data_IF_621853380184
#
_entry.id   IF_621853380184
#
_cell.length_a   1.000
_cell.length_b   1.000
_cell.length_c   1.000
_cell.angle_alpha   90.00
_cell.angle_beta   90.00
_cell.angle_gamma   90.00
#
_symmetry.space_group_name_H-M   'P 1'
#
loop_
_entity.id
_entity.type
_entity.pdbx_description
1 polymer ?
#
# COMPACT_ATOMS: atom_id res chain seq x y z
N UNK A 1 13.90 -10.98 -15.90
CA UNK A 1 13.50 -9.93 -16.40
C UNK A 1 13.32 -9.47 -14.79
N UNK A 2 13.93 -7.82 -14.69
CA UNK A 2 13.48 -7.55 -13.80
C UNK A 2 11.62 -6.81 -13.23
N UNK A 3 11.22 -6.85 -12.40
CA UNK A 3 9.58 -6.30 -12.27
C UNK A 3 10.60 -4.70 -12.19
N UNK A 4 9.64 -3.75 -13.46
CA UNK A 4 9.64 -2.38 -13.09
C UNK A 4 9.16 -1.67 -12.10
N UNK A 5 9.24 -1.07 -11.07
CA UNK A 5 8.78 -0.90 -9.95
C UNK A 5 9.71 0.63 -9.10
N UNK A 6 9.15 0.94 -8.05
CA UNK A 6 10.04 1.75 -7.13
C UNK A 6 10.88 1.03 -6.15
N UNK A 7 10.33 0.08 -5.24
CA UNK A 7 10.51 -0.91 -4.57
C UNK A 7 9.86 -2.66 -4.88
N UNK A 8 10.59 -3.26 -4.61
CA UNK A 8 10.51 -4.61 -4.10
C UNK A 8 10.96 -5.38 -2.94
N UNK A 9 9.71 -4.96 -1.87
CA UNK A 9 10.15 -6.03 -0.71
C UNK A 9 9.83 -7.46 -0.56
N UNK A 10 10.77 -8.47 -0.47
CA UNK A 10 10.65 -9.99 -0.63
C UNK A 10 9.83 -9.79 0.50
N UNK A 11 9.73 -9.77 1.78
CA UNK A 11 9.46 -9.29 2.90
C UNK A 11 9.09 -8.18 4.03
N UNK A 12 8.92 -8.20 4.87
CA UNK A 12 8.72 -7.20 5.98
C UNK A 12 10.06 -6.73 6.62
N UNK A 13 10.59 -7.57 6.31
CA UNK A 13 11.99 -7.31 6.86
C UNK A 13 12.74 -5.95 6.03
N UNK A 14 12.57 -6.26 4.60
CA UNK A 14 13.44 -5.26 3.70
C UNK A 14 12.61 -3.85 3.63
N UNK A 15 11.49 -4.15 4.04
CA UNK A 15 10.68 -3.05 4.81
C UNK A 15 11.25 -1.95 5.31
N UNK A 16 12.05 -2.67 6.97
CA UNK A 16 11.93 -2.45 7.76
C UNK A 16 13.40 -0.65 7.30
N UNK A 17 14.18 -1.03 6.53
CA UNK A 17 15.14 -0.40 6.13
C UNK A 17 14.44 1.19 5.38
N UNK A 18 13.61 1.49 5.58
CA UNK A 18 12.96 2.74 4.95
C UNK A 18 11.97 3.31 6.32
N UNK A 19 11.68 1.92 7.03
CA UNK A 19 10.64 2.36 8.23
C UNK A 19 11.55 3.15 9.22
N UNK A 20 12.09 1.94 9.42
CA UNK A 20 13.40 2.92 10.69
C UNK A 20 13.78 4.35 10.12
N UNK A 21 13.87 4.91 9.39
CA UNK A 21 14.51 6.13 8.81
C UNK A 21 13.08 7.20 9.15
N UNK A 22 11.81 6.54 8.75
CA UNK A 22 10.84 7.52 9.04
C UNK A 22 10.57 7.33 10.93
N UNK A 23 10.77 6.09 11.61
CA UNK A 23 11.02 6.11 13.18
C UNK A 23 11.64 7.35 13.68
N UNK A 24 13.19 6.94 13.41
CA UNK A 24 14.20 8.02 13.18
C UNK A 24 13.72 9.97 13.61
N UNK A 25 13.02 9.90 12.23
CA UNK A 25 12.33 11.23 11.65
C UNK A 25 11.13 11.71 12.70
N UNK A 26 10.95 10.46 13.76
CA UNK A 26 9.12 10.72 14.30
C UNK A 26 8.43 11.02 13.46
N UNK A 27 8.13 10.18 12.22
CA UNK A 27 7.17 10.53 11.05
C UNK A 27 5.84 10.53 11.51
N UNK A 28 5.36 11.11 10.51
CA UNK A 28 3.62 11.86 11.03
C UNK A 28 2.97 11.88 9.94
N UNK A 29 1.22 11.11 10.23
CA UNK A 29 0.69 11.27 8.87
C UNK A 29 -0.18 13.16 9.00
N UNK A 30 0.58 14.12 8.59
CA UNK A 30 0.21 15.81 9.02
C UNK A 30 -1.06 15.65 7.86
N UNK A 31 -1.89 16.77 8.90
CA UNK A 31 -2.81 16.94 8.03
C UNK A 31 -2.58 18.32 7.25
N UNK A 32 -1.57 19.05 7.45
CA UNK A 32 -1.15 20.56 6.88
C UNK A 32 -1.22 20.18 5.46
N UNK A 33 -1.24 20.99 4.07
CA UNK A 33 -1.14 20.66 2.89
C UNK A 33 0.06 19.92 2.62
N UNK A 34 0.12 19.06 1.31
CA UNK A 34 1.41 18.46 0.90
C UNK A 34 2.52 19.67 0.66
N UNK A 35 1.43 20.55 0.28
CA UNK A 35 2.89 21.72 -0.32
C UNK A 35 3.73 22.24 0.78
N UNK A 36 3.06 22.34 2.27
CA UNK A 36 4.28 22.87 3.12
C UNK A 36 4.93 21.42 3.75
N UNK A 37 4.15 20.68 3.76
CA UNK A 37 5.26 19.27 3.88
C UNK A 37 6.04 18.91 3.12
N UNK A 38 6.19 19.49 1.94
CA UNK A 38 7.44 19.40 0.73
C UNK A 38 8.31 20.51 1.59
N UNK A 39 7.70 21.32 1.50
CA UNK A 39 9.13 22.39 2.18
C UNK A 39 9.45 22.26 3.24
N UNK A 40 9.17 21.71 4.45
CA UNK A 40 9.85 21.01 5.51
C UNK A 40 10.61 19.96 4.82
N UNK A 41 9.74 18.68 4.54
CA UNK A 41 10.87 17.50 4.17
C UNK A 41 11.48 17.10 2.67
N UNK A 42 11.80 18.32 1.94
CA UNK A 42 12.38 17.94 0.62
C UNK A 42 13.87 18.04 0.86
N UNK A 43 14.46 18.46 2.32
CA UNK A 43 15.88 18.61 2.21
C UNK A 43 16.17 17.18 3.52
N UNK A 44 15.53 16.04 3.46
CA UNK A 44 15.62 14.79 4.32
C UNK A 44 16.24 13.70 3.59
N UNK A 45 17.00 12.84 4.29
CA UNK A 45 17.63 11.95 3.13
C UNK A 45 16.65 10.75 2.35
N UNK A 46 15.58 10.28 3.44
CA UNK A 46 14.46 9.41 2.62
C UNK A 46 13.47 10.15 1.41
N UNK A 47 12.75 11.31 1.73
CA UNK A 47 12.69 12.33 0.66
C UNK A 47 13.53 12.28 -0.63
N UNK A 48 14.85 12.81 -0.84
CA UNK A 48 15.83 12.62 -1.94
C UNK A 48 15.83 11.49 -2.38
N UNK A 49 15.88 10.52 -1.68
CA UNK A 49 16.59 8.93 -2.02
C UNK A 49 15.06 8.62 -3.05
N UNK A 50 14.03 8.11 -2.27
CA UNK A 50 12.56 8.25 -2.84
C UNK A 50 12.30 8.53 -4.28
N UNK A 51 12.64 9.88 -4.10
CA UNK A 51 12.46 10.94 -5.62
C UNK A 51 14.02 10.55 -6.03
N UNK A 52 14.92 10.26 -5.83
CA UNK A 52 15.77 9.83 -6.97
C UNK A 52 16.04 8.84 -7.28
N UNK A 53 14.88 7.88 -6.65
CA UNK A 53 14.96 6.39 -7.12
C UNK A 53 14.14 6.33 -7.80
N UNK A 54 12.58 7.35 -7.87
CA UNK A 54 11.72 7.27 -8.94
C UNK A 54 12.55 7.77 -10.18
N UNK A 55 12.83 9.29 -10.43
CA UNK A 55 13.36 9.50 -11.39
C UNK A 55 14.33 8.22 -12.17
N UNK A 56 15.34 7.46 -11.39
CA UNK A 56 16.37 6.79 -12.48
C UNK A 56 15.65 5.79 -12.49
N UNK A 57 14.46 5.40 -12.23
CA UNK A 57 13.84 3.74 -12.90
C UNK A 57 12.72 4.53 -13.86
N UNK A 58 12.80 5.59 -14.34
CA UNK A 58 11.93 6.13 -15.35
C UNK A 58 10.49 5.78 -15.21
N UNK A 59 9.83 5.85 -13.76
CA UNK A 59 9.00 5.16 -13.75
C UNK A 59 7.33 5.97 -14.19
N UNK A 60 7.40 6.98 -14.58
CA UNK A 60 6.64 7.62 -15.58
C UNK A 60 6.88 8.15 -16.28
N UNK A 61 5.78 8.68 -17.31
CA UNK A 61 6.46 10.05 -18.25
C UNK A 61 6.14 11.50 -17.78
N UNK A 62 5.35 11.34 -16.65
CA UNK A 62 5.26 13.16 -16.41
C UNK A 62 6.39 13.24 -15.44
N UNK A 63 6.26 14.65 -15.02
CA UNK A 63 7.08 14.79 -14.08
C UNK A 63 6.80 14.41 -12.27
N UNK A 64 7.20 13.92 -11.96
CA UNK A 64 7.47 13.44 -10.51
C UNK A 64 6.96 14.79 -9.59
N UNK A 65 5.76 14.42 -9.24
CA UNK A 65 5.30 15.88 -8.22
C UNK A 65 5.62 15.68 -7.25
N UNK A 66 6.09 16.52 -5.88
CA UNK A 66 7.22 16.57 -4.91
C UNK A 66 5.89 15.83 -4.00
N UNK A 67 5.11 16.11 -4.13
CA UNK A 67 3.79 15.92 -3.12
C UNK A 67 3.52 14.34 -3.15
N UNK A 68 3.80 13.68 -4.12
CA UNK A 68 3.55 11.99 -4.06
C UNK A 68 4.49 11.16 -3.19
N UNK A 69 6.23 12.32 -3.04
CA UNK A 69 6.76 11.62 -1.96
C UNK A 69 6.38 11.39 -0.56
N UNK A 70 5.86 12.79 -0.09
CA UNK A 70 5.10 12.90 1.29
C UNK A 70 3.92 11.86 0.66
N UNK A 71 2.94 11.26 -0.03
CA UNK A 71 2.18 10.40 0.41
C UNK A 71 2.64 8.98 0.66
N UNK A 72 3.79 8.71 -0.29
CA UNK A 72 4.59 7.56 -0.22
C UNK A 72 5.06 7.02 1.20
N UNK A 73 5.88 8.39 1.69
CA UNK A 73 6.24 7.99 3.38
C UNK A 73 4.81 7.67 4.24
N UNK A 74 3.96 8.44 3.80
CA UNK A 74 2.36 8.17 4.80
C UNK A 74 2.12 6.96 4.35
N UNK A 75 2.18 6.26 3.07
CA UNK A 75 2.00 5.06 3.04
C UNK A 75 2.88 3.82 3.48
N UNK A 76 3.71 4.27 2.89
CA UNK A 76 4.54 3.17 4.06
C UNK A 76 4.49 2.61 5.38
N UNK A 77 4.58 4.03 6.37
CA UNK A 77 3.94 3.71 7.56
C UNK A 77 2.33 3.04 8.14
N UNK A 78 1.22 3.40 7.01
CA UNK A 78 0.24 2.74 6.70
C UNK A 78 0.59 1.05 6.57
N UNK A 79 1.20 0.56 5.23
CA UNK A 79 1.52 -0.75 5.14
C UNK A 79 2.38 -1.57 6.34
N UNK A 80 2.93 -0.75 6.97
CA UNK A 80 4.04 -1.35 7.92
C UNK A 80 3.10 -1.23 9.29
N UNK A 81 2.05 -0.90 9.22
CA UNK A 81 0.99 -1.08 10.25
C UNK A 81 0.02 -2.36 9.97
N UNK A 82 -0.21 -2.26 8.60
CA UNK A 82 -0.85 -3.91 7.94
C UNK A 82 0.00 -4.91 8.24
N UNK A 83 1.33 -4.76 8.16
CA UNK A 83 2.43 -6.07 7.98
C UNK A 83 2.36 -6.62 9.43
N UNK A 84 2.20 -5.73 10.46
CA UNK A 84 2.42 -5.85 11.43
C UNK A 84 1.20 -6.70 12.10
N UNK A 85 -0.02 -6.06 12.05
CA UNK A 85 -1.26 -6.97 12.40
C UNK A 85 -1.50 -8.15 11.74
N UNK A 86 -0.76 -8.25 10.56
CA UNK A 86 -1.66 -9.28 9.56
C UNK A 86 -0.05 -10.48 10.79
N UNK A 87 1.20 -10.38 11.02
CA UNK A 87 2.00 -10.72 11.62
C UNK A 87 1.23 -11.56 12.67
N UNK A 88 0.75 -10.13 13.52
CA UNK A 88 -0.10 -10.60 14.90
C UNK A 88 -1.04 -11.88 14.99
N UNK A 89 -1.94 -12.04 13.70
CA UNK A 89 -2.84 -12.22 13.47
C UNK A 89 -2.52 -13.65 12.96
N UNK A 90 -1.01 -14.03 12.82
CA UNK A 90 -1.24 -15.51 12.85
C UNK A 90 -0.94 -15.66 11.21
N UNK A 91 -0.63 -14.75 10.16
CA UNK A 91 -0.37 -14.43 8.89
C UNK A 91 1.37 -15.01 8.69
N UNK A 92 1.98 -15.75 7.73
CA UNK A 92 3.10 -16.10 7.29
C UNK A 92 3.65 -14.97 6.69
N UNK A 93 4.00 -13.68 6.97
CA UNK A 93 4.24 -12.37 6.38
C UNK A 93 5.77 -12.20 6.04
N UNK A 94 6.44 -13.21 5.96
CA UNK A 94 7.32 -14.11 5.05
C UNK A 94 7.56 -14.49 3.90
N UNK A 95 6.15 -14.50 3.76
CA UNK A 95 5.66 -15.75 2.40
C UNK A 95 5.15 -14.37 1.45
N UNK A 96 4.29 -12.95 2.45
CA UNK A 96 3.97 -11.73 1.38
C UNK A 96 4.72 -10.93 0.85
N UNK A 97 4.93 -10.88 -0.80
CA UNK A 97 6.00 -9.85 -1.04
C UNK A 97 5.25 -8.10 -1.37
N UNK A 98 5.92 -7.43 -1.13
CA UNK A 98 5.30 -6.11 -1.71
C UNK A 98 5.86 -5.48 -2.74
N UNK A 99 5.18 -5.05 -4.00
CA UNK A 99 5.78 -3.95 -5.20
C UNK A 99 4.96 -2.94 -5.30
N UNK A 100 5.93 -1.88 -4.79
CA UNK A 100 5.71 -0.31 -4.01
C UNK A 100 6.11 0.71 -5.86
N UNK A 101 4.63 1.36 -6.23
CA UNK A 101 4.43 2.27 -7.30
C UNK A 101 4.98 1.21 -8.51
N UNK A 102 4.16 0.32 -9.20
CA UNK A 102 4.11 -0.56 -10.32
C UNK A 102 3.66 0.05 -11.19
N UNK A 103 4.28 0.49 -12.90
CA UNK A 103 3.50 0.78 -13.36
C UNK A 103 2.52 -0.44 -14.30
N UNK A 104 1.34 -0.03 -14.79
CA UNK A 104 0.72 -0.96 -14.83
C UNK A 104 1.20 -1.46 -16.67
N UNK A 105 1.36 -2.42 -17.14
CA UNK A 105 1.53 -2.82 -18.71
C UNK A 105 0.34 -2.49 -19.33
N UNK A 106 0.17 -1.99 -20.23
CA UNK A 106 -0.56 -1.47 -21.62
C UNK A 106 -1.59 -0.30 -20.58
N UNK A 107 -1.94 -0.05 -18.90
CA UNK A 107 -2.42 0.52 -18.29
C UNK A 107 -1.92 2.34 -18.71
N UNK A 108 -1.83 2.61 -20.25
CA UNK A 108 -1.81 3.96 -20.52
C UNK A 108 -1.11 5.00 -19.19
N UNK A 109 0.12 4.96 -19.07
CA UNK A 109 1.06 5.62 -17.56
C UNK A 109 0.28 5.57 -16.62
N UNK A 110 -0.46 4.48 -16.24
CA UNK A 110 -1.22 4.49 -15.01
C UNK A 110 -0.18 3.77 -14.08
N UNK A 111 0.04 3.72 -12.31
CA UNK A 111 0.65 3.13 -11.42
C UNK A 111 -0.30 2.90 -10.60
N UNK A 112 -0.02 1.92 -9.74
CA UNK A 112 -0.77 1.31 -8.60
C UNK A 112 0.33 1.99 -7.44
N UNK A 113 -0.51 2.28 -6.20
CA UNK A 113 0.35 2.56 -4.83
C UNK A 113 1.45 0.95 -4.74
N UNK A 114 0.77 0.33 -4.35
CA UNK A 114 0.91 -1.00 -3.87
C UNK A 114 0.55 -2.29 -4.49
N UNK A 115 1.26 -3.19 -4.86
CA UNK A 115 0.82 -4.76 -5.00
C UNK A 115 1.02 -5.61 -3.81
N UNK A 116 0.10 -6.18 -3.07
CA UNK A 116 0.52 -7.70 -1.88
C UNK A 116 0.36 -8.24 -2.92
N UNK A 117 1.51 -9.24 -3.10
CA UNK A 117 1.36 -10.66 -3.47
C UNK A 117 1.85 -12.00 -2.70
N UNK A 118 1.04 -12.91 -2.34
CA UNK A 118 1.14 -14.30 -1.54
C UNK A 118 0.73 -15.68 -2.45
N UNK A 119 1.57 -15.85 -3.00
CA UNK A 119 1.44 -17.31 -3.68
C UNK A 119 0.49 -16.99 -5.22
N UNK A 120 -0.94 -16.94 -5.08
CA UNK A 120 -1.59 -16.89 -6.75
C UNK A 120 -2.32 -15.56 -6.33
N UNK A 121 -1.87 -15.06 -5.01
CA UNK A 121 -2.84 -14.08 -5.10
C UNK A 121 -1.80 -12.73 -5.36
N UNK A 122 -2.34 -11.67 -5.76
CA UNK A 122 -2.64 -10.61 -6.41
C UNK A 122 -3.03 -9.25 -5.69
N UNK A 123 -2.97 -8.44 -4.59
CA UNK A 123 -3.91 -7.89 -4.26
C UNK A 123 -3.31 -6.68 -4.58
N UNK A 124 -4.31 -5.31 -5.52
CA UNK A 124 -4.12 -4.44 -6.08
C UNK A 124 -4.17 -3.13 -4.72
N UNK A 125 -3.71 -2.85 -4.01
CA UNK A 125 -3.39 -1.72 -2.83
C UNK A 125 -3.49 -0.08 -3.47
N UNK A 126 -4.66 0.59 -3.08
CA UNK A 126 -4.87 1.92 -3.36
C UNK A 126 -5.14 2.50 -1.96
N UNK A 127 -4.39 3.69 -1.92
CA UNK A 127 -4.13 4.67 -0.63
C UNK A 127 -4.69 6.02 -1.16
N UNK A 128 -6.05 6.56 -0.56
CA UNK A 128 -6.43 7.66 -0.30
C UNK A 128 -6.55 8.43 0.27
N UNK A 129 -5.87 9.46 1.17
CA UNK A 129 -5.85 10.47 2.11
C UNK A 129 -7.37 11.71 1.97
N UNK A 130 -7.96 11.53 2.89
CA UNK A 130 -9.19 12.65 3.28
C UNK A 130 -8.73 13.27 3.88
N UNK A 131 -8.85 14.66 3.02
CA UNK A 131 -8.59 16.12 3.52
C UNK A 131 -9.89 16.79 3.48
N UNK A 132 -9.58 17.85 4.77
CA UNK A 132 -10.59 18.44 5.30
C UNK A 132 -11.70 19.45 4.31
N UNK A 133 -11.77 19.36 3.19
CA UNK A 133 -12.69 19.90 2.32
C UNK A 133 -14.22 18.51 2.12
N UNK A 134 -14.77 18.83 3.04
CA UNK A 134 -16.05 17.51 3.13
C UNK A 134 -16.72 17.24 2.35
N UNK A 135 -17.00 18.39 1.24
CA UNK A 135 -17.60 18.37 0.14
C UNK A 135 -17.53 17.41 -1.00
N UNK A 136 -16.17 17.09 -1.29
CA UNK A 136 -15.45 16.05 -2.24
C UNK A 136 -15.30 14.72 -2.13
N UNK A 137 -15.14 14.19 -0.72
CA UNK A 137 -15.17 13.24 -0.25
C UNK A 137 -15.44 11.60 -0.58
N UNK A 138 -16.58 11.83 -1.40
CA UNK A 138 -17.41 10.11 -2.14
C UNK A 138 -17.19 10.41 -3.10
N UNK A 139 -16.98 11.55 -3.78
CA UNK A 139 -16.43 11.51 -5.37
C UNK A 139 -15.43 11.19 -5.48
N UNK A 140 -14.13 11.15 -4.53
CA UNK A 140 -12.16 10.78 -4.47
C UNK A 140 -12.92 9.76 -4.09
N UNK A 141 -13.46 9.25 -3.32
CA UNK A 141 -13.40 7.51 -2.85
C UNK A 141 -13.77 6.84 -4.30
N UNK A 142 -15.08 7.06 -4.71
CA UNK A 142 -15.94 6.61 -5.69
C UNK A 142 -14.43 6.80 -7.27
N UNK A 143 -14.18 7.72 -7.45
CA UNK A 143 -12.74 7.88 -8.46
C UNK A 143 -11.97 7.22 -8.13
N UNK A 144 -11.11 6.90 -6.92
CA UNK A 144 -9.77 6.02 -6.67
C UNK A 144 -10.53 4.30 -6.83
N UNK A 145 -12.02 4.18 -6.35
CA UNK A 145 -12.09 2.92 -6.65
C UNK A 145 -11.98 2.12 -8.02
N UNK A 146 -12.98 3.62 -8.43
CA UNK A 146 -13.07 3.30 -10.23
C UNK A 146 -11.88 2.75 -10.84
N UNK A 147 -10.45 3.53 -10.90
CA UNK A 147 -9.27 3.65 -11.18
C UNK A 147 -8.71 1.94 -10.53
N UNK A 148 -8.68 1.94 -9.42
CA UNK A 148 -8.18 0.71 -8.31
C UNK A 148 -8.91 -0.45 -9.42
N UNK A 149 -10.31 -0.45 -9.55
CA UNK A 149 -11.13 -1.66 -10.49
C UNK A 149 -10.46 -1.76 -12.27
N UNK A 150 -10.30 -1.00 -12.48
CA UNK A 150 -9.67 -0.49 -13.80
C UNK A 150 -8.06 -1.50 -14.07
N UNK A 151 -7.70 -1.21 -12.81
CA UNK A 151 -6.06 -1.63 -12.72
C UNK A 151 -6.21 -3.30 -12.14
N UNK A 152 -6.96 -3.67 -11.32
CA UNK A 152 -7.04 -5.14 -11.43
C UNK A 152 -7.34 -5.78 -12.61
N UNK A 153 -8.26 -5.38 -13.36
CA UNK A 153 -9.08 -5.78 -14.41
C UNK A 153 -7.71 -6.00 -15.71
N UNK A 154 -7.29 -4.85 -15.74
CA UNK A 154 -5.99 -4.72 -16.92
C UNK A 154 -4.96 -5.91 -16.15
N UNK A 155 -4.45 -5.67 -15.34
CA UNK A 155 -3.54 -7.28 -14.79
C UNK A 155 -3.75 -7.92 -14.80
N UNK A 156 -5.22 -9.03 -14.24
CA UNK A 156 -6.25 -10.03 -14.31
C UNK A 156 -6.41 -10.19 -16.35
N UNK A 157 -6.48 -9.60 -16.64
CA UNK A 157 -6.57 -10.13 -18.38
C UNK A 157 -5.27 -10.54 -19.02
N UNK A 158 -4.22 -10.06 -18.54
CA UNK A 158 -2.51 -10.20 -18.58
C UNK A 158 -2.36 -11.44 -17.89
N UNK A 159 -2.80 -12.48 -16.93
CA UNK A 159 -1.77 -13.08 -16.15
C UNK A 159 -2.56 -14.84 -16.35
N UNK A 160 -1.93 -15.59 -16.38
CA UNK A 160 -2.27 -16.95 -16.35
C UNK A 160 -3.67 -17.39 -15.97
N UNK A 161 -4.31 -18.01 -15.90
CA UNK A 161 -5.49 -18.35 -15.36
C UNK A 161 -4.39 -19.35 -13.98
N UNK A 162 -5.67 -19.14 -12.91
CA UNK A 162 -5.79 -19.60 -11.64
C UNK A 162 -3.98 -18.34 -10.97
N UNK A 163 -4.07 -17.84 -11.25
CA UNK A 163 -3.81 -16.12 -10.29
C UNK A 163 -5.07 -15.50 -10.38
N UNK A 164 -5.26 -15.44 -8.58
CA UNK A 164 -6.07 -14.18 -8.39
C UNK A 164 -5.86 -12.77 -8.07
N UNK A 165 -6.64 -12.18 -9.12
CA UNK A 165 -6.05 -10.30 -8.72
C UNK A 165 -7.20 -9.73 -8.40
N UNK A 166 -7.52 -9.07 -7.27
CA UNK A 166 -8.32 -8.44 -6.21
C UNK A 166 -7.59 -7.10 -6.33
N UNK A 167 -8.33 -6.15 -5.43
CA UNK A 167 -8.23 -4.83 -5.60
C UNK A 167 -8.85 -4.50 -3.72
N UNK A 168 -8.30 -3.38 -3.35
CA UNK A 168 -8.63 -2.80 -2.23
C UNK A 168 -8.28 -1.20 -2.29
N UNK A 169 -9.08 0.12 -1.51
CA UNK A 169 -9.03 1.14 -1.45
C UNK A 169 -9.01 1.34 0.05
N UNK A 170 -7.56 2.06 0.85
CA UNK A 170 -8.37 2.30 1.84
C UNK A 170 -8.00 3.94 1.85
N UNK A 171 -9.01 4.45 2.45
CA UNK A 171 -9.20 5.76 2.85
C UNK A 171 -8.43 6.43 4.04
N UNK A 172 -7.28 7.04 4.45
CA UNK A 172 -7.06 7.40 5.50
C UNK A 172 -7.45 8.68 6.11
N UNK A 173 -6.84 9.15 6.99
CA UNK A 173 -6.91 10.37 7.72
C UNK A 173 -6.16 10.92 8.49
N UNK A 174 -5.56 12.20 8.18
CA UNK A 174 -4.23 13.17 8.99
C UNK A 174 -4.45 12.55 10.08
N UNK A 175 -3.45 12.30 10.74
CA UNK A 175 -3.02 11.37 11.91
C UNK A 175 -2.34 13.00 13.33
N UNK A 176 -2.00 14.03 12.55
CA UNK A 176 -1.27 15.11 13.76
C UNK A 176 -1.32 16.56 13.15
N UNK A 177 -1.23 17.32 13.73
CA UNK A 177 -1.39 18.49 13.27
C UNK A 177 -0.02 19.26 13.95
N UNK A 178 0.93 19.77 12.67
CA UNK A 178 2.33 20.04 13.23
C UNK A 178 2.02 21.60 13.75
N UNK A 179 0.86 22.82 13.02
CA UNK A 179 0.77 23.84 13.70
C UNK A 179 -0.09 23.76 15.39
N UNK A 180 -0.29 22.91 15.83
CA UNK A 180 -0.96 22.71 17.00
C UNK A 180 -0.32 21.87 17.98
N UNK A 181 1.01 21.04 17.30
CA UNK A 181 1.58 20.09 18.00
C UNK A 181 1.04 19.27 18.61
N UNK A 182 -0.29 18.37 17.98
CA UNK A 182 -1.01 17.83 18.67
C UNK A 182 -1.76 16.43 17.63
N UNK A 183 -1.75 15.23 18.46
CA UNK A 183 -2.19 14.28 17.69
C UNK A 183 -3.77 13.92 17.54
N UNK A 184 -4.30 14.14 16.52
CA UNK A 184 -5.78 13.77 16.33
C UNK A 184 -6.95 12.40 16.28
N UNK A 185 -7.00 12.31 17.66
CA UNK A 185 -7.01 10.76 18.11
C UNK A 185 -7.99 10.61 17.64
N UNK A 186 -9.38 11.33 16.94
CA UNK A 186 -10.36 10.30 15.81
C UNK A 186 -9.81 9.89 15.12
N UNK A 187 -8.93 10.58 14.04
CA UNK A 187 -8.33 10.38 13.21
C UNK A 187 -7.82 8.84 13.29
N UNK A 188 -6.79 9.15 14.02
CA UNK A 188 -6.02 7.95 14.70
C UNK A 188 -6.78 6.43 14.90
N UNK A 189 -7.75 6.80 15.63
CA UNK A 189 -8.80 5.67 15.80
C UNK A 189 -9.59 4.96 14.32
N UNK A 190 -10.33 6.29 13.31
CA UNK A 190 -10.73 6.11 12.35
C UNK A 190 -9.52 5.28 11.43
N UNK A 191 -8.38 5.51 11.35
CA UNK A 191 -7.59 5.15 10.76
C UNK A 191 -7.08 3.28 11.53
N UNK A 192 -6.59 3.39 12.84
CA UNK A 192 -6.96 2.00 12.92
C UNK A 192 -8.15 0.75 12.90
N UNK A 193 -9.59 1.59 12.76
CA UNK A 193 -10.83 0.58 12.33
C UNK A 193 -10.00 0.05 10.64
N UNK A 194 -9.63 1.44 9.76
CA UNK A 194 -10.01 0.83 8.35
C UNK A 194 -8.49 -0.04 8.00
N UNK A 195 -7.46 0.28 9.12
CA UNK A 195 -6.21 -0.94 8.87
C UNK A 195 -6.71 -2.17 9.61
N UNK A 196 -7.49 -2.14 10.41
CA UNK A 196 -8.38 -3.49 10.69
C UNK A 196 -9.28 -3.84 9.57
N UNK A 197 -10.18 -3.80 9.11
CA UNK A 197 -10.64 -4.08 7.46
C UNK A 197 -9.91 -4.57 6.72
N UNK A 198 -8.74 -3.46 6.45
CA UNK A 198 -8.10 -4.29 5.08
C UNK A 198 -6.98 -5.33 6.03
N UNK A 199 -6.46 -5.57 6.97
CA UNK A 199 -6.11 -6.57 7.44
C UNK A 199 -6.62 -7.59 7.47
N UNK A 200 -8.29 -7.64 7.52
CA UNK A 200 -8.88 -8.85 7.51
C UNK A 200 -9.43 -9.57 6.28
N UNK A 201 -9.46 -8.50 5.48
CA UNK A 201 -9.81 -8.43 3.97
C UNK A 201 -8.87 -9.42 3.29
N UNK A 202 -7.05 -9.37 3.82
CA UNK A 202 -5.81 -9.65 3.35
C UNK A 202 -5.82 -11.18 4.08
N UNK A 203 -6.34 -11.11 5.59
CA UNK A 203 -6.27 -12.24 6.12
C UNK A 203 -7.02 -13.74 5.49
N UNK A 204 -8.35 -13.05 5.37
CA UNK A 204 -9.30 -13.82 4.55
C UNK A 204 -8.62 -14.42 3.19
N UNK A 205 -7.88 -13.61 2.21
CA UNK A 205 -8.27 -14.16 0.89
C UNK A 205 -6.48 -15.10 1.08
N UNK A 206 -5.59 -14.88 2.21
CA UNK A 206 -4.59 -15.74 2.44
C UNK A 206 -5.06 -16.98 2.80
N UNK A 207 -5.94 -16.80 3.66
CA UNK A 207 -6.69 -18.44 4.39
C UNK A 207 -6.98 -19.14 3.29
N UNK A 208 -7.91 -18.38 2.02
CA UNK A 208 -8.74 -19.39 1.01
C UNK A 208 -7.46 -19.84 0.09
N UNK A 209 -5.98 -19.32 -0.08
CA UNK A 209 -4.70 -19.44 -1.03
C UNK A 209 -4.34 -20.72 -0.36
N UNK A 210 -4.00 -20.60 1.16
CA UNK A 210 -3.75 -21.89 1.95
C UNK A 210 -4.38 -22.95 2.00
N UNK A 211 -5.79 -22.54 1.97
CA UNK A 211 -7.01 -23.72 2.20
C UNK A 211 -6.92 -24.16 0.56
N UNK A 212 -6.42 -23.77 -0.20
CA UNK A 212 -6.61 -24.69 -1.93
C UNK A 212 -5.08 -24.47 -2.44
N UNK A 213 -3.92 -24.63 -0.87
CA UNK A 213 -2.56 -25.47 -1.57
C UNK A 213 -2.76 -26.83 -1.77
N UNK A 214 -2.09 -27.76 -2.19
CA UNK A 214 -2.57 -29.25 -3.04
C UNK A 214 -1.56 -29.91 -1.80
N UNK A 215 -1.08 -29.57 -0.64
CA UNK A 215 -0.81 -30.41 0.64
C UNK A 215 -2.12 -30.25 1.25
N UNK A 216 -2.60 -29.14 1.49
CA UNK A 216 -3.63 -29.22 1.98
C UNK A 216 -5.01 -30.24 1.85
N UNK A 217 -4.88 -30.03 0.50
CA UNK A 217 -6.35 -30.56 -0.23
C UNK A 217 -6.30 -32.26 -0.26
N UNK A 218 -4.65 -32.05 -0.11
CA UNK A 218 -4.26 -34.15 -0.11
C UNK A 218 -4.81 -34.23 1.26
N UNK A 219 -4.34 -33.65 2.13
CA UNK A 219 -4.99 -34.39 3.83
C UNK A 219 -6.17 -33.90 3.91
N UNK A 220 -6.91 -33.00 3.61
CA UNK A 220 -8.49 -33.26 3.47
C UNK A 220 -9.07 -34.36 3.15
N UNK A 221 -8.65 -34.46 2.14
CA UNK A 221 -8.96 -35.86 1.03
C UNK A 221 -8.64 -37.50 1.98
N UNK A 222 -7.51 -37.34 3.02
CA UNK A 222 -7.58 -38.48 3.69
C UNK A 222 -7.99 -38.43 4.77
N UNK A 223 -8.59 -37.33 5.57
CA UNK A 223 -9.63 -36.32 6.50
C UNK A 223 -10.90 -37.46 6.64
N UNK A 224 -11.39 -37.39 5.50
CA UNK A 224 -12.65 -37.82 5.20
C UNK A 224 -13.22 -39.32 4.62
N UNK A 225 -12.21 -40.09 4.46
CA UNK A 225 -11.73 -41.26 4.91
C UNK A 225 -11.79 -41.94 6.46
#
# INVERSE_FOLDING_TARGET
>A
MAIKCLYIFKDITEISSLINILDEMNWKIEKEYLKDRVSFYSKTVLFKKLKSDFLLKKLSIWPLKDEEVITWMDTLTLVSRVMLQLFKSGVQTNKISLVMEYPIVFGNHMRTDYLLIYDRLIIVLEFGMFNQDEKRSEERYTKKLQESNSYRQIIDNLLKPGVDVVNYVMIYRPEFSKVSNSKIISNIEYNQLELQKLTNFIKHLVKLQDNCAPLYQLEYLESIL
#
